data_IF_780197230709
#
_entry.id   IF_780197230709
#
_cell.length_a   1.000
_cell.length_b   1.000
_cell.length_c   1.000
_cell.angle_alpha   90.00
_cell.angle_beta   90.00
_cell.angle_gamma   90.00
#
_symmetry.space_group_name_H-M   'P 1'
#
loop_
_entity.id
_entity.type
_entity.pdbx_description
1 polymer ?
#
# COMPACT_ATOMS: atom_id res chain seq x y z
N UNK A 1 3.96 9.52 1.82
CA UNK A 1 4.34 8.45 0.91
C UNK A 1 5.72 8.20 0.91
N UNK A 2 6.76 8.99 0.87
CA UNK A 2 8.21 9.30 1.13
C UNK A 2 8.85 8.55 2.15
N UNK A 3 9.64 7.89 1.36
CA UNK A 3 11.15 7.54 2.45
C UNK A 3 11.91 8.33 3.23
N UNK A 4 11.91 9.87 2.87
CA UNK A 4 12.66 10.57 2.67
C UNK A 4 11.83 11.10 4.18
N UNK A 5 10.80 11.08 4.56
CA UNK A 5 9.90 11.69 5.30
C UNK A 5 10.09 11.20 6.48
N UNK A 6 10.60 9.88 6.47
CA UNK A 6 11.56 9.30 7.67
C UNK A 6 12.62 9.71 7.97
N UNK A 7 12.94 10.29 9.62
CA UNK A 7 14.08 10.85 10.41
C UNK A 7 14.75 9.19 10.96
N UNK A 8 14.57 8.40 10.97
CA UNK A 8 15.04 7.45 11.60
C UNK A 8 14.99 6.46 10.20
N UNK A 9 16.03 5.26 10.60
CA UNK A 9 16.08 4.00 10.43
C UNK A 9 14.70 3.23 10.21
N UNK A 10 14.12 2.70 9.05
CA UNK A 10 13.01 1.92 9.03
C UNK A 10 14.00 -0.12 9.00
N UNK A 11 13.07 -0.65 8.46
CA UNK A 11 13.17 -2.22 8.70
C UNK A 11 13.81 -2.76 7.92
N UNK A 12 13.49 -1.85 6.47
CA UNK A 12 13.64 -1.95 4.67
C UNK A 12 15.03 -1.76 5.17
N UNK A 13 15.60 -0.43 5.26
CA UNK A 13 16.59 0.24 5.04
C UNK A 13 18.15 -0.53 5.77
N UNK A 14 17.37 -0.63 6.80
CA UNK A 14 18.16 -1.73 8.32
C UNK A 14 18.23 -2.79 7.50
N UNK A 15 17.61 -3.79 7.20
CA UNK A 15 17.79 -4.94 6.64
C UNK A 15 18.78 -4.50 5.25
N UNK A 16 18.17 -4.10 4.37
CA UNK A 16 19.08 -3.23 2.88
C UNK A 16 20.63 -3.44 3.33
N UNK A 17 20.69 -2.42 4.35
CA UNK A 17 22.44 -2.42 5.04
C UNK A 17 22.88 -3.11 5.87
N UNK A 18 22.51 -4.30 5.98
CA UNK A 18 23.00 -5.47 6.62
C UNK A 18 23.33 -6.74 5.14
N UNK A 19 22.94 -6.11 4.28
CA UNK A 19 23.08 -7.24 3.18
C UNK A 19 22.22 -8.18 2.78
N UNK A 20 21.07 -7.98 3.42
CA UNK A 20 19.90 -8.79 2.48
C UNK A 20 18.76 -8.50 1.70
N UNK A 21 18.57 -9.41 0.81
CA UNK A 21 17.80 -8.99 0.11
C UNK A 21 16.47 -8.67 0.17
N UNK A 22 16.20 -7.29 0.19
CA UNK A 22 14.57 -6.62 0.40
C UNK A 22 13.66 -6.57 0.11
N UNK A 23 12.58 -6.76 -0.54
CA UNK A 23 10.85 -6.78 -1.08
C UNK A 23 10.25 -6.09 -0.29
N UNK A 24 9.33 -5.00 -1.26
CA UNK A 24 8.11 -3.88 -0.73
C UNK A 24 7.05 -4.00 -1.51
N UNK A 25 5.97 -4.09 -1.46
CA UNK A 25 5.24 -4.05 -2.07
C UNK A 25 3.61 -2.97 -1.76
N UNK A 26 3.44 -2.07 -1.76
CA UNK A 26 2.29 -1.04 -1.46
C UNK A 26 2.58 -0.66 0.32
N UNK A 27 4.07 -1.20 0.53
CA UNK A 27 4.15 -1.06 2.05
C UNK A 27 4.15 0.68 1.86
N UNK A 28 3.46 0.96 3.31
CA UNK A 28 3.36 2.79 4.19
C UNK A 28 4.27 3.45 3.81
N UNK A 29 5.10 4.46 2.92
CA UNK A 29 6.25 5.49 3.16
C UNK A 29 7.23 4.65 2.61
N UNK A 30 7.46 4.06 1.50
CA UNK A 30 8.31 3.57 0.34
C UNK A 30 8.68 3.76 -0.36
N UNK A 31 7.91 5.42 -1.20
CA UNK A 31 8.71 6.02 -2.61
C UNK A 31 9.90 6.13 -2.08
N UNK A 32 10.40 5.72 -2.81
CA UNK A 32 12.12 6.06 -3.15
C UNK A 32 12.66 5.84 -2.14
N UNK A 33 12.17 4.55 -0.93
CA UNK A 33 13.34 3.55 -0.18
C UNK A 33 14.14 2.63 -0.83
N UNK A 34 14.92 2.77 -0.09
CA UNK A 34 16.25 1.68 -0.02
C UNK A 34 15.88 0.37 -0.20
N UNK A 35 15.67 -0.36 -0.96
CA UNK A 35 15.35 -2.15 -1.50
C UNK A 35 15.62 -2.13 -2.71
N UNK A 36 15.86 -3.87 -2.69
CA UNK A 36 16.24 -4.56 -4.20
C UNK A 36 15.28 -4.69 -4.70
N UNK A 37 13.84 -4.67 -4.22
CA UNK A 37 12.63 -4.94 -5.16
C UNK A 37 11.43 -3.99 -4.85
N UNK A 38 11.18 -2.91 -4.75
CA UNK A 38 10.18 -1.67 -3.58
C UNK A 38 9.57 -1.22 -4.76
N UNK A 39 7.78 -1.60 -4.70
CA UNK A 39 7.01 -0.98 -5.35
C UNK A 39 5.95 -0.38 -4.37
N UNK A 40 6.24 1.11 -4.46
CA UNK A 40 6.02 1.72 -3.60
C UNK A 40 4.42 2.19 -3.20
N UNK A 41 4.06 2.27 -2.00
CA UNK A 41 2.43 2.58 -1.60
C UNK A 41 2.54 3.81 -2.25
N UNK A 42 2.10 4.38 -3.57
CA UNK A 42 1.41 5.83 -3.88
C UNK A 42 0.86 5.40 -5.10
N UNK A 43 -0.61 6.24 -4.93
CA UNK A 43 -1.72 6.03 -5.63
C UNK A 43 -2.06 6.66 -6.48
N UNK A 44 -1.92 6.61 -7.94
CA UNK A 44 -2.34 7.88 -8.87
C UNK A 44 -3.55 8.19 -8.96
N UNK A 45 -3.68 9.95 -8.93
CA UNK A 45 -5.01 10.69 -8.91
C UNK A 45 -5.84 10.40 -9.86
N UNK A 46 -7.38 10.14 -10.18
CA UNK A 46 -8.51 9.24 -11.15
C UNK A 46 -8.08 10.25 -12.36
N UNK A 47 -7.41 10.06 -13.57
CA UNK A 47 -6.82 9.66 -14.63
C UNK A 47 -5.38 10.24 -14.65
N UNK A 48 -4.19 9.86 -13.94
CA UNK A 48 -3.46 10.28 -13.74
C UNK A 48 -2.89 9.17 -14.11
N UNK A 49 -1.07 9.44 -15.54
CA UNK A 49 -1.21 8.10 -15.70
C UNK A 49 0.08 7.20 -14.06
N UNK A 50 -0.46 6.09 -14.02
CA UNK A 50 0.09 5.31 -12.90
C UNK A 50 1.80 5.35 -13.44
N UNK A 51 2.25 5.51 -14.39
CA UNK A 51 3.76 5.69 -14.76
C UNK A 51 4.52 6.77 -14.02
N UNK A 52 3.44 8.13 -13.90
CA UNK A 52 4.00 9.11 -13.88
C UNK A 52 4.37 9.11 -11.86
N UNK A 53 4.06 8.00 -11.03
CA UNK A 53 3.77 8.04 -9.97
C UNK A 53 5.19 6.75 -9.51
N UNK A 54 4.99 5.47 -10.03
CA UNK A 54 5.11 4.22 -9.90
C UNK A 54 6.91 4.33 -10.31
N UNK A 55 7.16 4.52 -11.56
CA UNK A 55 8.20 4.39 -12.41
C UNK A 55 9.82 5.66 -11.54
N UNK A 56 9.31 6.81 -11.12
CA UNK A 56 10.26 7.71 -10.32
C UNK A 56 10.79 6.83 -8.94
N UNK A 57 9.35 6.11 -8.44
CA UNK A 57 9.66 5.99 -7.10
C UNK A 57 9.87 3.99 -6.36
N UNK A 58 9.46 3.51 -7.48
CA UNK A 58 10.21 2.37 -7.37
C UNK A 58 11.57 2.07 -7.87
N UNK A 59 12.11 1.04 -7.46
CA UNK A 59 13.18 0.42 -7.54
C UNK A 59 13.23 0.11 -8.76
N UNK A 60 15.07 0.19 -9.44
CA UNK A 60 14.88 -0.02 -11.04
C UNK A 60 14.20 -1.57 -11.30
N UNK A 61 15.00 -2.52 -10.50
CA UNK A 61 14.67 -4.02 -10.75
C UNK A 61 13.23 -4.03 -10.49
N UNK A 62 12.66 -3.90 -9.42
CA UNK A 62 11.18 -3.73 -9.86
C UNK A 62 10.09 -3.31 -10.61
N UNK A 63 10.67 -2.19 -11.61
CA UNK A 63 10.14 -1.84 -13.12
C UNK A 63 9.14 -2.43 -13.72
N UNK A 64 10.61 -3.81 -13.88
CA UNK A 64 9.49 -4.97 -14.96
C UNK A 64 8.33 -5.04 -14.41
N UNK A 65 8.47 -5.75 -13.20
CA UNK A 65 7.40 -6.21 -12.54
C UNK A 65 5.92 -5.54 -12.68
N UNK A 66 6.49 -3.97 -11.73
CA UNK A 66 5.31 -3.27 -11.80
C UNK A 66 4.42 -3.17 -13.36
N UNK A 67 5.31 -3.21 -14.30
CA UNK A 67 5.06 -2.92 -15.94
C UNK A 67 4.05 -4.05 -16.31
N UNK A 68 4.29 -5.09 -15.72
CA UNK A 68 3.69 -6.31 -16.26
C UNK A 68 2.55 -6.56 -15.60
N UNK A 69 1.83 -5.52 -14.86
CA UNK A 69 0.73 -5.90 -13.90
C UNK A 69 -0.21 -4.42 -13.64
N UNK A 70 0.55 -3.22 -14.22
CA UNK A 70 -0.36 -2.01 -14.16
C UNK A 70 -1.36 -1.83 -14.60
N UNK A 71 -2.04 -2.43 -15.48
CA UNK A 71 -3.03 -2.80 -16.34
C UNK A 71 -4.53 -2.83 -15.31
N UNK A 72 -3.67 -3.45 -14.02
CA UNK A 72 -4.68 -3.93 -12.81
C UNK A 72 -5.28 -2.41 -12.39
N UNK A 73 -4.74 -1.53 -12.15
CA UNK A 73 -4.63 -1.24 -11.55
C UNK A 73 -5.71 0.48 -12.28
N UNK A 74 -6.43 -0.11 -13.07
CA UNK A 74 -7.36 0.70 -14.17
C UNK A 74 -8.74 -0.36 -14.09
N UNK A 75 -8.69 -1.57 -13.16
CA UNK A 75 -9.71 -2.45 -13.20
C UNK A 75 -10.69 -1.78 -11.86
N UNK A 76 -11.57 -0.30 -12.25
CA UNK A 76 -12.43 0.11 -11.02
C UNK A 76 -13.28 -0.42 -10.77
N UNK A 77 -13.71 -1.58 -11.63
CA UNK A 77 -15.23 -2.56 -11.62
C UNK A 77 -14.75 -4.08 -10.47
N UNK A 78 -13.61 -3.81 -10.07
CA UNK A 78 -13.07 -4.41 -8.39
C UNK A 78 -12.67 -3.21 -7.74
N UNK A 79 -13.57 -3.08 -6.44
CA UNK A 79 -12.95 -2.20 -5.81
C UNK A 79 -11.91 -2.67 -4.90
N UNK A 80 -11.18 -4.24 -4.72
CA UNK A 80 -10.40 -3.87 -4.07
C UNK A 80 -8.88 -4.31 -5.67
N UNK A 81 -9.05 -3.46 -6.60
CA UNK A 81 -8.04 -3.23 -7.53
C UNK A 81 -6.61 -3.53 -7.01
N UNK A 82 -6.34 -2.18 -5.97
CA UNK A 82 -4.83 -2.41 -5.87
C UNK A 82 -4.52 -3.47 -5.01
N UNK A 83 -5.02 -4.41 -4.25
CA UNK A 83 -4.53 -5.43 -3.74
C UNK A 83 -4.29 -6.40 -4.88
N UNK A 84 -5.28 -6.70 -5.48
CA UNK A 84 -4.71 -7.69 -7.02
C UNK A 84 -3.65 -7.08 -7.67
N UNK A 85 -3.22 -5.74 -7.98
CA UNK A 85 -1.88 -5.30 -7.94
C UNK A 85 -1.03 -5.82 -7.16
N UNK A 86 -1.38 -5.45 -6.00
CA UNK A 86 0.28 -5.63 -5.12
C UNK A 86 0.46 -7.38 -4.88
N UNK A 87 -0.92 -8.10 -5.39
CA UNK A 87 -0.55 -9.67 -4.95
C UNK A 87 -0.04 -10.27 -6.16
N UNK A 88 0.13 -9.88 -7.00
CA UNK A 88 0.30 -10.16 -8.69
C UNK A 88 2.02 -9.91 -8.60
N UNK A 89 2.43 -8.53 -8.51
CA UNK A 89 3.77 -7.93 -8.11
C UNK A 89 4.46 -8.75 -7.35
N UNK A 90 3.75 -9.04 -5.98
CA UNK A 90 4.14 -9.86 -4.93
C UNK A 90 4.82 -11.52 -5.29
N UNK A 91 3.73 -12.02 -5.95
CA UNK A 91 3.84 -13.78 -6.98
C UNK A 91 5.12 -13.66 -7.50
N UNK A 92 5.09 -12.39 -8.62
CA UNK A 92 6.42 -12.51 -9.14
C UNK A 92 7.90 -12.02 -8.45
N UNK A 93 7.64 -11.60 -7.79
CA UNK A 93 8.65 -10.97 -6.49
C UNK A 93 9.16 -12.16 -5.87
N UNK A 94 8.14 -13.05 -5.42
CA UNK A 94 8.41 -14.46 -4.27
C UNK A 94 8.87 -15.27 -5.20
N UNK A 95 8.31 -15.74 -6.43
CA UNK A 95 9.19 -16.82 -7.81
C UNK A 95 10.39 -16.63 -8.12
N UNK A 96 10.37 -14.85 -9.16
CA UNK A 96 11.94 -14.52 -9.49
C UNK A 96 12.88 -14.20 -8.27
N UNK A 97 12.36 -13.74 -7.34
CA UNK A 97 13.64 -12.86 -6.84
C UNK A 97 14.03 -13.34 -5.22
N UNK A 98 12.74 -14.09 -4.57
CA UNK A 98 13.67 -15.23 -3.63
C UNK A 98 13.62 -13.90 -2.51
N UNK A 99 13.40 -13.07 -1.98
CA UNK A 99 14.01 -11.89 -0.97
C UNK A 99 14.12 -12.52 0.17
N UNK A 100 14.85 -12.22 1.06
CA UNK A 100 14.82 -12.69 2.34
C UNK A 100 14.19 -12.20 3.79
N UNK A 101 14.03 -10.88 3.00
CA UNK A 101 12.78 -9.96 3.63
C UNK A 101 11.54 -9.30 2.54
N UNK A 102 10.44 -9.23 3.20
CA UNK A 102 9.52 -8.87 2.37
C UNK A 102 8.05 -8.08 2.91
N UNK A 103 8.15 -7.04 2.47
CA UNK A 103 6.56 -6.60 3.12
C UNK A 103 5.88 -6.57 2.25
N UNK A 104 4.56 -6.50 2.37
CA UNK A 104 3.31 -6.21 1.84
C UNK A 104 2.46 -5.83 2.81
N UNK A 105 1.45 -5.03 1.89
CA UNK A 105 0.28 -4.09 2.32
C UNK A 105 -1.00 -4.03 1.49
N UNK A 106 -1.64 -4.62 1.89
CA UNK A 106 -3.34 -4.88 1.65
C UNK A 106 -4.07 -4.49 2.32
N UNK A 107 -5.06 -3.66 1.68
CA UNK A 107 -6.21 -2.17 1.72
C UNK A 107 -7.38 -3.01 2.08
N UNK A 108 -7.66 -4.33 1.32
CA UNK A 108 -8.89 -4.15 0.90
C UNK A 108 -10.42 -4.24 2.01
N UNK A 109 -9.68 -4.56 3.50
CA UNK A 109 -10.28 -4.82 4.69
C UNK A 109 -10.93 -3.02 4.94
N UNK A 110 -9.79 -2.13 4.90
CA UNK A 110 -9.87 -0.64 5.22
C UNK A 110 -11.00 -0.04 4.00
N UNK A 111 -10.61 0.08 3.25
CA UNK A 111 -11.60 0.04 1.77
C UNK A 111 -12.88 -0.26 1.79
N UNK A 112 -13.00 -1.80 2.40
CA UNK A 112 -14.45 -1.93 2.88
C UNK A 112 -15.28 -0.85 4.00
N UNK A 113 -14.34 -0.86 4.86
CA UNK A 113 -14.95 -0.35 6.04
C UNK A 113 -14.97 1.33 6.22
N UNK A 114 -14.16 1.54 5.54
CA UNK A 114 -14.27 2.98 5.01
C UNK A 114 -15.61 3.15 3.84
N UNK A 115 -16.25 2.57 3.42
CA UNK A 115 -17.79 2.35 2.66
C UNK A 115 -18.81 1.66 3.46
N UNK A 116 -18.79 0.93 4.03
CA UNK A 116 -19.74 0.54 4.72
C UNK A 116 -20.09 0.77 6.27
N UNK A 117 -18.77 1.11 7.01
CA UNK A 117 -18.41 1.22 7.89
C UNK A 117 -17.62 -0.18 9.06
N UNK A 118 -17.40 0.32 10.45
CA UNK A 118 -16.64 -0.73 10.97
C UNK A 118 -17.09 -1.62 11.77
N UNK A 119 -18.70 -2.61 11.27
CA UNK A 119 -19.14 -3.90 12.08
C UNK A 119 -18.33 -4.38 11.48
N UNK A 120 -17.85 -5.65 12.07
CA UNK A 120 -17.46 -7.08 11.51
C UNK A 120 -18.38 -7.72 10.48
N UNK A 121 -20.13 -7.82 11.03
CA UNK A 121 -20.71 -8.19 10.32
C UNK A 121 -21.01 -8.14 8.79
N UNK A 122 -19.94 -6.81 8.13
CA UNK A 122 -20.08 -6.33 7.08
C UNK A 122 -18.59 -6.80 6.48
N UNK A 123 -18.00 -7.49 6.94
CA UNK A 123 -16.42 -7.46 6.34
C UNK A 123 -16.22 -8.51 5.47
N UNK A 124 -17.16 -9.59 6.05
CA UNK A 124 -16.87 -11.02 4.75
C UNK A 124 -16.25 -11.31 3.43
N UNK A 125 -17.24 -10.12 2.59
CA UNK A 125 -16.32 -10.24 1.40
C UNK A 125 -14.85 -9.66 1.39
N UNK A 126 -14.58 -8.61 2.06
CA UNK A 126 -13.43 -8.01 1.85
C UNK A 126 -12.06 -9.80 2.90
N UNK A 127 -12.24 -10.21 3.65
CA UNK A 127 -11.93 -10.93 4.40
C UNK A 127 -11.56 -12.86 3.77
N UNK A 128 -13.09 -12.44 2.77
CA UNK A 128 -12.57 -14.16 1.96
C UNK A 128 -11.13 -13.44 0.41
N UNK A 129 -11.67 -12.21 0.24
CA UNK A 129 -11.18 -11.57 -1.29
C UNK A 129 -9.47 -11.66 0.14
N UNK A 130 -9.17 -11.03 1.20
CA UNK A 130 -7.83 -11.31 1.74
C UNK A 130 -7.01 -12.68 2.20
N UNK A 131 -7.82 -13.52 2.26
CA UNK A 131 -7.44 -15.24 2.35
C UNK A 131 -7.05 -15.43 0.99
N UNK A 132 -8.16 -15.27 0.22
CA UNK A 132 -7.41 -15.86 -1.14
C UNK A 132 -6.22 -15.53 -1.62
N UNK A 133 -6.13 -13.65 -1.39
CA UNK A 133 -5.12 -13.16 -1.94
C UNK A 133 -3.87 -13.88 -1.19
N UNK A 134 -3.72 -14.12 0.28
CA UNK A 134 -3.04 -14.50 0.87
C UNK A 134 -2.61 -15.96 0.70
N UNK A 135 -3.28 -17.17 0.23
CA UNK A 135 -3.43 -18.15 -0.67
C UNK A 135 -2.38 -18.09 -1.63
N UNK A 136 -2.91 -17.64 -2.69
CA UNK A 136 -2.01 -16.74 -4.06
C UNK A 136 -0.61 -16.84 -3.51
N UNK A 137 -0.48 -15.85 -2.24
CA UNK A 137 1.07 -15.93 -1.88
C UNK A 137 1.93 -16.87 -1.59
N UNK A 138 1.40 -17.95 -0.66
CA UNK A 138 1.59 -18.58 -0.22
C UNK A 138 1.67 -19.83 -1.12
N UNK A 139 1.21 -19.93 -2.11
CA UNK A 139 0.88 -21.36 -3.45
C UNK A 139 2.52 -21.00 -3.80
N UNK A 140 2.77 -19.72 -4.01
CA UNK A 140 3.58 -19.22 -5.15
C UNK A 140 5.07 -19.17 -3.99
N UNK A 141 5.05 -18.90 -2.65
CA UNK A 141 6.09 -19.88 -1.56
C UNK A 141 6.44 -21.26 -1.64
N UNK A 142 5.40 -21.90 -1.88
CA UNK A 142 5.26 -23.03 -2.12
C UNK A 142 6.26 -23.46 -3.66
N UNK A 143 4.94 -23.28 -4.32
CA UNK A 143 5.55 -23.26 -5.59
C UNK A 143 7.32 -23.26 -5.64
N UNK A 144 7.90 -22.26 -5.02
CA UNK A 144 9.42 -21.47 -5.56
C UNK A 144 9.96 -22.27 -4.33
N UNK A 145 9.69 -23.12 -3.54
CA UNK A 145 10.55 -24.32 -2.53
C UNK A 145 10.85 -23.11 -1.37
N UNK A 146 10.21 -22.28 -1.07
CA UNK A 146 10.65 -20.98 0.25
C UNK A 146 9.55 -20.73 0.98
N UNK A 147 8.63 -21.84 1.13
CA UNK A 147 7.48 -21.70 2.33
C UNK A 147 8.09 -21.97 3.64
N UNK A 148 8.69 -22.74 3.49
CA UNK A 148 9.15 -22.99 5.03
C UNK A 148 10.42 -22.65 5.37
N UNK A 149 11.03 -21.79 4.66
CA UNK A 149 12.14 -21.11 5.09
C UNK A 149 11.72 -19.91 5.85
N UNK A 150 10.48 -19.25 5.72
CA UNK A 150 9.97 -17.90 6.09
C UNK A 150 9.43 -17.50 7.17
N UNK A 151 9.28 -17.07 8.28
CA UNK A 151 8.17 -16.48 9.37
C UNK A 151 7.67 -15.75 8.87
N UNK A 152 6.33 -15.71 9.55
CA UNK A 152 5.47 -14.72 8.79
C UNK A 152 4.46 -14.16 9.95
N UNK A 153 4.62 -12.88 9.48
CA UNK A 153 3.99 -11.67 10.86
C UNK A 153 2.71 -11.22 9.72
N UNK A 154 1.59 -11.11 10.19
CA UNK A 154 0.33 -10.55 10.26
C UNK A 154 -0.37 -9.60 10.96
N UNK A 155 -0.38 -8.56 10.24
CA UNK A 155 -0.45 -7.46 11.62
C UNK A 155 -1.70 -6.21 10.83
N UNK A 156 -2.20 -5.66 11.49
CA UNK A 156 -2.93 -4.55 11.31
C UNK A 156 -2.67 -3.15 11.83
N UNK A 157 -2.17 -2.12 10.70
CA UNK A 157 -1.36 -0.74 11.15
C UNK A 157 -2.50 0.11 11.77
N UNK A 158 -3.72 -0.02 11.61
CA UNK A 158 -4.90 0.48 12.68
C UNK A 158 -6.20 -0.13 13.04
N UNK A 159 -6.95 0.15 14.10
CA UNK A 159 -8.15 -0.07 13.97
C UNK A 159 -8.90 1.03 13.30
N UNK A 160 -10.56 1.00 13.22
CA UNK A 160 -11.32 1.65 12.87
C UNK A 160 -12.56 1.97 13.70
N UNK A 161 -13.30 2.86 13.92
CA UNK A 161 -14.51 3.07 14.62
C UNK A 161 -15.40 4.35 13.88
N UNK A 162 -16.83 3.04 14.11
CA UNK A 162 -17.67 4.33 13.60
C UNK A 162 -17.81 5.39 13.69
N UNK A 163 -18.04 6.96 13.06
CA UNK A 163 -18.25 8.61 13.52
C UNK A 163 -19.74 8.26 13.45
N UNK A 164 -20.51 8.86 14.32
CA UNK A 164 -22.04 9.81 13.93
C UNK A 164 -21.78 11.06 14.21
N UNK A 165 -20.68 11.72 14.39
CA UNK A 165 -20.51 13.23 14.52
C UNK A 165 -19.26 13.50 13.45
N UNK A 166 -19.23 14.71 12.48
CA UNK A 166 -18.26 15.01 11.95
C UNK A 166 -18.33 16.57 12.18
N UNK A 167 -16.62 17.33 12.26
CA UNK A 167 -16.89 18.60 12.70
C UNK A 167 -15.71 19.25 11.48
N UNK A 168 -16.50 20.14 10.90
CA UNK A 168 -15.76 20.72 9.50
C UNK A 168 -15.43 21.87 10.19
N UNK A 169 -13.40 21.29 10.84
CA UNK A 169 -12.56 22.96 11.27
C UNK A 169 -12.27 23.73 10.43
N UNK A 170 -12.32 23.80 9.06
CA UNK A 170 -12.11 24.62 7.92
C UNK A 170 -13.06 25.51 7.36
N UNK A 171 -14.61 24.97 7.96
CA UNK A 171 -15.62 26.10 8.15
C UNK A 171 -15.77 26.97 8.69
N UNK A 172 -15.01 26.24 10.45
CA UNK A 172 -14.80 27.57 11.47
C UNK A 172 -13.66 28.49 11.32
N UNK A 173 -12.85 27.88 10.36
CA UNK A 173 -11.46 28.88 9.99
C UNK A 173 -12.13 29.42 9.25
N UNK A 174 -12.82 29.21 8.28
CA UNK A 174 -13.31 30.25 7.08
C UNK A 174 -14.11 31.28 7.73
N UNK A 175 -15.29 30.90 9.05
CA UNK A 175 -16.40 31.55 9.26
C UNK A 175 -15.21 33.26 10.75
N UNK A 176 -13.73 32.25 10.78
CA UNK A 176 -13.01 33.23 11.33
C UNK A 176 -12.44 34.44 10.74
N UNK A 177 -12.32 34.02 9.67
CA UNK A 177 -11.52 34.99 8.47
C UNK A 177 -10.06 34.11 8.14
N UNK A 178 -9.72 33.17 8.90
CA UNK A 178 -8.16 32.38 8.57
C UNK A 178 -8.31 31.63 6.79
N UNK A 179 -9.78 31.35 6.47
CA UNK A 179 -9.80 31.13 5.30
C UNK A 179 -10.54 31.86 4.23
N UNK A 180 -10.36 32.44 3.36
CA UNK A 180 -10.89 32.86 2.09
C UNK A 180 -11.22 32.71 1.34
N UNK A 181 -10.37 31.56 0.82
CA UNK A 181 -11.15 30.54 -0.52
C UNK A 181 -10.32 29.70 -0.84
N UNK A 182 -10.06 28.86 -1.87
CA UNK A 182 -9.63 27.52 -1.40
C UNK A 182 -8.33 27.59 -2.23
N UNK A 183 -7.74 28.83 -2.43
CA UNK A 183 -6.63 29.32 -3.04
C UNK A 183 -5.80 30.45 -1.80
N UNK A 184 -6.59 31.11 -1.01
CA UNK A 184 -5.91 32.08 -0.02
C UNK A 184 -6.05 31.70 1.22
N UNK A 185 -5.51 31.35 2.40
CA UNK A 185 -5.86 31.10 3.80
C UNK A 185 -4.78 31.02 4.17
N UNK A 186 -4.79 31.65 5.49
CA UNK A 186 -3.33 31.42 6.79
C UNK A 186 -3.27 30.33 7.23
N UNK A 187 -4.13 29.92 7.37
CA UNK A 187 -4.36 27.87 7.88
C UNK A 187 -5.69 27.06 7.47
N UNK A 188 -5.26 26.43 7.14
CA UNK A 188 -5.90 25.17 6.86
C UNK A 188 -5.68 24.02 7.16
N UNK A 189 -6.71 23.07 7.71
CA UNK A 189 -7.19 21.66 8.80
C UNK A 189 -6.75 20.97 7.14
N UNK A 190 -5.73 19.79 7.22
CA UNK A 190 -5.65 18.82 5.92
C UNK A 190 -6.33 17.25 6.96
#
# INVERSE_FOLDING_TARGET
WWADDLKAQNAIEFAHNKGLKVASVTWPVTAGAKGDWVIPEIWPQRGEDPDTVFLPYSSPDAIEIYKRHKNTLFDFSNPFYPDVFATLCSVDIIKEKKPDLFFLHLSALDTLRHKKGAEIEKMDEALDFLDDKIGEILDAMEESGTLNEYTFFFLGDHGQLNIDKEFGINRVLKDMGYIIDNKNWKIMAH
#
